data_IF_475223165571
#
_entry.id   IF_475223165571
#
_cell.length_a   1.000
_cell.length_b   1.000
_cell.length_c   1.000
_cell.angle_alpha   90.00
_cell.angle_beta   90.00
_cell.angle_gamma   90.00
#
_symmetry.space_group_name_H-M   'P 1'
#
loop_
_entity.id
_entity.type
_entity.pdbx_description
1 polymer ?
#
# COMPACT_ATOMS: atom_id res chain seq x y z
N UNK A 1 43.03 7.14 -39.60
CA UNK A 1 43.09 8.05 -39.57
C UNK A 1 42.54 8.54 -38.53
N UNK A 2 43.91 9.07 -37.47
CA UNK A 2 43.37 9.01 -36.09
C UNK A 2 43.20 10.59 -35.58
N UNK A 3 42.35 10.99 -35.00
CA UNK A 3 41.78 12.71 -34.46
C UNK A 3 41.00 11.99 -32.88
N UNK A 4 42.66 12.02 -32.16
CA UNK A 4 42.74 12.56 -30.85
C UNK A 4 41.85 14.48 -30.53
N UNK A 5 40.98 13.87 -29.33
CA UNK A 5 40.18 15.56 -28.96
C UNK A 5 41.55 15.19 -27.35
N UNK A 6 41.93 16.49 -26.57
CA UNK A 6 42.35 16.45 -25.81
C UNK A 6 41.38 17.55 -24.48
N UNK A 7 41.23 16.97 -23.92
CA UNK A 7 40.30 17.57 -22.67
C UNK A 7 40.99 18.68 -21.99
N UNK A 8 40.60 19.48 -21.94
CA UNK A 8 41.37 20.92 -20.77
C UNK A 8 40.78 20.57 -19.90
N UNK A 9 41.92 20.46 -18.27
CA UNK A 9 41.36 20.87 -16.97
C UNK A 9 41.09 22.35 -16.78
N UNK A 10 39.99 22.92 -16.09
CA UNK A 10 39.85 23.93 -15.98
C UNK A 10 40.77 24.09 -14.07
N UNK A 11 41.50 24.48 -13.56
CA UNK A 11 41.36 24.61 -12.36
C UNK A 11 40.60 25.76 -11.60
N UNK A 12 39.88 25.56 -10.84
CA UNK A 12 39.33 26.42 -9.70
C UNK A 12 40.45 27.10 -8.76
N UNK A 13 40.54 27.84 -8.40
CA UNK A 13 41.45 29.40 -7.51
C UNK A 13 40.50 28.97 -6.56
N UNK A 14 40.73 28.88 -5.20
CA UNK A 14 40.24 29.42 -3.62
C UNK A 14 40.13 30.53 -3.63
N UNK A 15 38.66 30.94 -3.36
CA UNK A 15 38.64 32.67 -2.68
C UNK A 15 38.30 32.36 -1.24
N UNK A 16 39.04 33.06 -0.67
CA UNK A 16 39.15 33.44 1.09
C UNK A 16 38.08 33.69 1.81
N UNK A 17 37.57 33.32 2.97
CA UNK A 17 36.80 33.63 4.04
C UNK A 17 36.85 34.81 4.72
N UNK A 18 35.70 35.77 4.45
CA UNK A 18 35.75 37.02 4.76
C UNK A 18 34.38 36.22 5.99
N UNK A 19 34.93 36.59 7.61
CA UNK A 19 34.15 35.98 8.71
C UNK A 19 33.32 37.14 9.11
N UNK A 20 31.88 37.15 8.79
CA UNK A 20 30.89 38.28 9.52
C UNK A 20 30.88 38.03 11.26
N UNK A 21 30.65 39.20 11.93
CA UNK A 21 30.59 38.78 13.14
C UNK A 21 28.84 38.28 14.17
N UNK A 22 28.91 37.16 14.62
CA UNK A 22 27.73 36.51 14.95
C UNK A 22 26.64 37.93 16.13
N UNK A 23 26.45 38.17 15.63
CA UNK A 23 24.80 38.99 16.70
C UNK A 23 24.25 38.06 17.69
N UNK A 24 24.31 37.57 18.85
CA UNK A 24 23.87 37.02 19.47
C UNK A 24 22.69 37.37 20.15
N UNK A 25 21.20 37.32 19.49
CA UNK A 25 19.85 37.32 19.79
C UNK A 25 19.68 36.87 21.70
N UNK A 26 19.35 37.44 22.44
CA UNK A 26 19.16 36.87 23.60
C UNK A 26 17.36 36.52 23.32
N UNK A 27 16.96 35.19 23.54
CA UNK A 27 15.70 34.61 23.14
C UNK A 27 15.39 34.69 24.97
N UNK A 28 14.30 35.70 24.87
CA UNK A 28 13.43 35.79 25.97
C UNK A 28 12.83 34.63 26.69
N UNK A 29 12.96 34.12 27.31
CA UNK A 29 12.21 32.42 27.83
C UNK A 29 11.10 33.22 27.82
N UNK A 30 9.77 33.41 27.69
CA UNK A 30 8.09 33.39 28.00
C UNK A 30 8.04 32.08 28.91
N UNK A 31 7.98 31.80 30.08
CA UNK A 31 7.39 30.13 30.35
C UNK A 31 5.80 30.68 30.76
N UNK A 32 5.24 30.98 29.64
CA UNK A 32 3.81 30.54 29.77
C UNK A 32 3.52 29.33 29.70
N UNK A 33 3.82 28.09 30.33
CA UNK A 33 2.82 26.65 30.44
C UNK A 33 1.12 27.00 30.38
N UNK A 34 1.04 26.35 29.50
CA UNK A 34 -0.39 26.70 29.04
C UNK A 34 -0.31 24.91 29.49
N UNK A 35 -0.68 24.52 30.60
CA UNK A 35 -0.97 22.92 30.74
C UNK A 35 -2.36 22.54 29.84
N UNK A 36 -1.56 22.06 28.38
CA UNK A 36 -2.67 21.19 27.68
C UNK A 36 -2.82 20.08 28.45
N UNK A 37 -4.53 20.28 28.59
CA UNK A 37 -5.25 18.49 28.98
C UNK A 37 -4.85 17.98 27.63
N UNK A 38 -3.53 16.85 28.11
CA UNK A 38 -3.83 15.52 26.87
C UNK A 38 -5.02 14.82 27.42
N UNK A 39 -6.33 15.44 26.93
CA UNK A 39 -7.28 14.52 26.74
C UNK A 39 -6.89 13.26 25.95
N UNK A 40 -6.51 11.82 26.87
CA UNK A 40 -6.25 10.73 25.51
C UNK A 40 -7.59 10.62 25.34
N UNK A 41 -7.86 10.44 23.72
CA UNK A 41 -9.15 10.61 23.47
C UNK A 41 -9.10 8.85 23.09
N UNK A 42 -9.49 8.20 23.87
CA UNK A 42 -9.62 6.95 23.55
C UNK A 42 -11.22 6.49 23.01
N UNK A 43 -11.17 6.91 21.73
CA UNK A 43 -12.01 6.24 21.33
C UNK A 43 -11.92 4.88 20.88
N UNK A 44 -13.27 4.56 21.41
CA UNK A 44 -13.43 3.54 20.84
C UNK A 44 -13.54 3.47 19.86
N UNK A 45 -13.10 2.25 19.25
CA UNK A 45 -13.46 2.42 17.20
C UNK A 45 -14.65 1.69 17.30
N UNK A 46 -15.73 2.13 16.47
CA UNK A 46 -16.52 1.79 16.56
C UNK A 46 -16.71 1.78 15.12
N UNK A 47 -17.17 0.47 14.58
CA UNK A 47 -17.50 0.20 12.84
C UNK A 47 -17.73 0.65 12.52
N UNK A 48 -17.93 1.41 10.87
CA UNK A 48 -18.52 1.95 10.39
C UNK A 48 -19.84 1.35 9.75
N UNK A 49 -21.55 1.96 10.33
CA UNK A 49 -22.21 1.39 9.95
C UNK A 49 -22.72 1.85 8.06
N UNK A 50 -22.46 0.99 7.45
CA UNK A 50 -22.30 0.63 6.08
C UNK A 50 -23.38 1.01 5.47
N UNK A 51 -24.95 1.42 6.46
CA UNK A 51 -26.55 1.67 5.99
C UNK A 51 -26.47 3.76 5.85
N UNK A 52 -25.49 4.06 6.50
CA UNK A 52 -25.12 5.63 6.41
C UNK A 52 -24.67 5.55 5.39
N UNK A 53 -23.92 5.34 4.65
CA UNK A 53 -23.22 5.67 3.01
C UNK A 53 -24.26 6.08 2.40
N UNK A 54 -23.56 7.60 2.25
CA UNK A 54 -24.53 8.51 0.84
C UNK A 54 -24.78 7.72 -0.02
N UNK A 55 -26.18 7.23 -0.88
CA UNK A 55 -26.44 6.99 -2.36
C UNK A 55 -25.98 7.63 -3.21
N UNK A 56 -24.73 6.94 -3.77
CA UNK A 56 -24.60 8.00 -5.17
C UNK A 56 -24.42 7.03 -6.17
N UNK A 57 -24.42 7.08 -7.48
CA UNK A 57 -25.30 6.19 -8.52
C UNK A 57 -23.71 5.08 -8.77
N UNK A 58 -22.71 5.59 -8.89
CA UNK A 58 -21.06 5.40 -8.89
C UNK A 58 -20.25 5.84 -7.38
N UNK A 59 -19.47 4.94 -7.19
CA UNK A 59 -18.13 5.46 -6.48
C UNK A 59 -16.85 5.03 -6.65
N UNK A 60 -15.89 5.51 -6.64
CA UNK A 60 -14.77 5.45 -6.88
C UNK A 60 -13.75 4.91 -5.62
N UNK A 61 -12.74 4.12 -5.38
CA UNK A 61 -11.92 4.08 -4.37
C UNK A 61 -10.60 3.48 -5.26
N UNK A 62 -9.29 3.88 -3.96
CA UNK A 62 -8.66 3.71 -4.53
C UNK A 62 -7.40 3.10 -3.44
N UNK A 63 -7.16 2.42 -3.35
CA UNK A 63 -6.23 1.21 -2.27
C UNK A 63 -5.03 1.56 -2.88
N UNK A 64 -3.49 1.78 -1.81
CA UNK A 64 -2.08 1.42 -2.02
C UNK A 64 -2.00 0.82 -0.83
N UNK A 65 -0.77 -0.23 -1.01
CA UNK A 65 0.41 -0.84 0.28
C UNK A 65 1.45 -1.28 -0.49
N UNK A 66 2.30 -1.36 0.29
CA UNK A 66 3.49 -1.48 0.17
C UNK A 66 3.75 -2.63 1.06
N UNK A 67 4.46 -3.58 1.33
CA UNK A 67 5.31 -4.95 1.97
C UNK A 67 6.86 -4.44 1.75
N UNK A 68 7.48 -5.09 2.78
CA UNK A 68 8.97 -5.99 2.70
C UNK A 68 8.98 -6.72 2.60
N UNK A 69 10.18 -7.58 2.01
CA UNK A 69 10.32 -8.66 1.98
C UNK A 69 11.73 -9.01 2.14
N UNK A 70 12.05 -10.34 2.68
CA UNK A 70 13.02 -11.09 3.27
C UNK A 70 13.27 -12.16 2.22
N UNK A 71 14.59 -12.29 2.56
CA UNK A 71 14.99 -13.82 1.87
C UNK A 71 14.85 -15.03 2.86
N UNK A 72 14.31 -16.11 2.51
CA UNK A 72 13.70 -16.92 2.99
C UNK A 72 15.15 -17.53 3.58
N UNK A 73 16.40 -17.46 3.02
CA UNK A 73 17.67 -18.07 4.10
C UNK A 73 17.89 -17.21 5.03
N UNK A 74 17.35 -16.20 5.51
CA UNK A 74 17.65 -15.25 6.58
C UNK A 74 16.46 -14.98 7.60
N UNK A 75 15.04 -14.93 7.22
CA UNK A 75 13.90 -15.29 7.61
C UNK A 75 12.78 -16.33 7.00
N UNK A 76 13.42 -17.88 7.59
CA UNK A 76 12.42 -18.97 7.33
C UNK A 76 11.30 -18.73 7.53
N UNK A 77 10.19 -19.75 7.02
CA UNK A 77 8.67 -20.08 6.83
C UNK A 77 8.10 -18.84 5.93
N UNK A 78 8.74 -17.51 5.97
CA UNK A 78 7.95 -16.40 4.77
C UNK A 78 7.44 -17.20 3.99
N UNK A 79 6.16 -16.51 2.93
CA UNK A 79 5.95 -16.57 1.86
C UNK A 79 5.58 -15.73 1.03
N UNK A 80 5.54 -15.45 -0.45
CA UNK A 80 4.85 -14.68 -1.31
C UNK A 80 3.66 -15.28 -1.52
N UNK A 81 2.10 -14.58 -1.43
CA UNK A 81 0.88 -14.33 -1.55
C UNK A 81 0.76 -13.03 -2.47
N UNK A 82 -0.36 -13.82 -3.62
CA UNK A 82 -0.41 -12.23 -4.65
C UNK A 82 -2.29 -12.47 -4.83
N UNK A 83 -2.83 -11.85 -4.46
CA UNK A 83 -4.43 -12.21 -4.95
C UNK A 83 -5.16 -13.52 -4.72
N UNK A 84 -4.50 -14.18 -2.78
CA UNK A 84 -4.47 -15.18 -2.61
C UNK A 84 -4.06 -16.76 -3.38
N UNK A 85 -3.04 -16.32 -4.44
CA UNK A 85 -2.01 -17.00 -5.18
C UNK A 85 -0.82 -17.19 -4.87
N UNK A 86 -0.43 -18.36 -3.90
CA UNK A 86 1.05 -18.49 -3.96
C UNK A 86 2.18 -18.79 -4.26
N UNK A 87 3.03 -18.16 -4.63
CA UNK A 87 3.79 -17.69 -5.72
C UNK A 87 5.71 -18.14 -4.74
N UNK A 88 6.15 -18.76 -5.86
CA UNK A 88 7.38 -19.63 -5.62
C UNK A 88 8.56 -18.48 -5.69
N UNK A 89 8.88 -18.16 -4.93
CA UNK A 89 10.16 -17.12 -4.89
C UNK A 89 11.20 -16.99 -3.87
N UNK A 90 12.31 -16.38 -3.80
CA UNK A 90 13.12 -16.52 -3.34
C UNK A 90 13.15 -15.82 -1.62
N UNK A 91 12.18 -15.01 -2.17
CA UNK A 91 11.74 -14.03 -0.74
C UNK A 91 10.16 -14.37 0.02
N UNK A 92 9.20 -13.56 1.10
CA UNK A 92 8.67 -13.48 1.12
C UNK A 92 7.84 -12.29 2.03
N UNK A 93 6.70 -11.98 2.14
CA UNK A 93 6.43 -10.77 3.17
C UNK A 93 6.81 -10.42 4.21
N UNK A 94 7.44 -9.99 5.13
CA UNK A 94 7.16 -9.37 6.47
C UNK A 94 6.05 -9.14 6.86
N UNK A 95 4.89 -9.36 6.98
CA UNK A 95 3.83 -9.01 7.75
C UNK A 95 2.78 -9.59 8.84
N UNK A 96 1.69 -9.46 9.37
CA UNK A 96 1.23 -10.06 10.52
C UNK A 96 0.01 -10.88 9.83
N UNK A 97 -0.14 -10.74 9.02
CA UNK A 97 -0.85 -11.68 8.07
C UNK A 97 -0.18 -12.67 7.14
N UNK A 98 -0.65 -13.12 6.01
CA UNK A 98 -0.03 -13.87 4.96
C UNK A 98 0.71 -13.05 3.93
N UNK A 99 0.52 -11.54 4.40
CA UNK A 99 1.27 -10.68 3.97
C UNK A 99 1.10 -10.28 1.97
N UNK A 100 -0.52 -11.00 1.46
CA UNK A 100 -0.80 -10.24 0.38
C UNK A 100 -1.01 -8.88 0.04
N UNK A 101 -0.79 -7.98 -0.71
CA UNK A 101 -0.23 -6.73 -0.87
C UNK A 101 -1.22 -6.13 -1.57
N UNK A 102 -1.71 -6.90 -2.40
CA UNK A 102 -2.88 -7.04 -3.46
C UNK A 102 -4.25 -7.43 -3.16
N UNK A 103 -4.79 -7.84 -1.93
CA UNK A 103 -5.66 -7.92 -1.49
C UNK A 103 -6.14 -6.97 0.29
N UNK A 104 -5.24 -6.43 0.16
CA UNK A 104 -5.12 -5.51 1.29
C UNK A 104 -5.47 -4.02 0.53
N UNK A 105 -4.64 -4.35 -0.62
CA UNK A 105 -5.35 -3.03 -1.51
C UNK A 105 -6.25 -2.91 -1.86
N UNK A 106 -6.70 -4.19 -2.41
CA UNK A 106 -8.31 -4.18 -2.65
C UNK A 106 -9.16 -3.77 -1.50
N UNK A 107 -9.04 -4.39 -0.55
CA UNK A 107 -9.84 -4.23 1.33
C UNK A 107 -9.84 -2.61 1.04
N UNK A 108 -8.58 -1.64 0.91
CA UNK A 108 -8.65 -0.12 0.77
C UNK A 108 -9.32 0.76 -0.20
N UNK A 109 -9.07 -0.08 -1.11
CA UNK A 109 -9.98 0.44 -2.61
C UNK A 109 -11.69 0.24 -2.13
N UNK A 110 -11.74 -0.72 -2.05
CA UNK A 110 -12.91 -0.96 -1.62
C UNK A 110 -14.07 -0.32 -0.36
N UNK A 111 -13.11 -0.39 0.84
CA UNK A 111 -13.59 0.95 1.94
C UNK A 111 -13.47 2.07 2.03
N UNK A 112 -12.32 2.60 0.86
CA UNK A 112 -12.03 4.13 0.50
C UNK A 112 -13.69 4.35 -0.62
N UNK A 113 -13.98 3.77 -1.30
CA UNK A 113 -15.18 4.18 -2.20
C UNK A 113 -16.50 4.76 -1.29
N UNK A 114 -16.41 3.46 -0.14
CA UNK A 114 -17.85 3.70 1.02
C UNK A 114 -17.51 4.98 1.28
N UNK A 115 -16.35 5.59 1.67
CA UNK A 115 -15.68 6.58 2.70
C UNK A 115 -15.58 5.44 4.06
N UNK A 116 -15.02 4.58 4.07
CA UNK A 116 -14.96 3.96 5.53
C UNK A 116 -13.35 4.08 6.08
N UNK A 117 -12.94 3.08 7.06
CA UNK A 117 -11.65 3.57 7.16
C UNK A 117 -10.57 2.44 6.67
N UNK A 118 -9.74 2.59 6.65
CA UNK A 118 -8.41 1.75 6.13
C UNK A 118 -8.57 0.54 6.61
N UNK A 119 -7.53 -0.10 6.02
CA UNK A 119 -7.54 -1.98 6.68
C UNK A 119 -6.81 -1.61 8.37
N UNK A 120 -5.72 -0.94 8.68
CA UNK A 120 -5.47 -1.16 9.74
C UNK A 120 -6.21 -0.65 11.03
N UNK A 121 -6.96 0.22 10.82
CA UNK A 121 -8.10 0.44 11.45
C UNK A 121 -9.53 -0.28 11.56
N UNK A 122 -9.85 -0.99 10.39
CA UNK A 122 -10.79 -2.30 10.62
C UNK A 122 -10.12 -3.25 11.58
N UNK A 123 -8.87 -3.58 10.68
CA UNK A 123 -8.25 -4.74 11.35
C UNK A 123 -6.94 -4.85 11.65
N UNK A 124 -7.17 -4.26 13.36
CA UNK A 124 -5.58 -3.84 13.76
C UNK A 124 -4.93 -4.83 14.38
N UNK A 125 -3.45 -4.95 13.81
CA UNK A 125 -1.90 -5.72 13.66
C UNK A 125 -2.71 -6.20 14.80
N UNK A 126 -2.98 -5.25 15.96
CA UNK A 126 -2.51 -5.29 17.70
C UNK A 126 -3.53 -6.32 18.14
N UNK A 127 -5.23 -6.61 17.24
CA UNK A 127 -6.04 -7.59 17.88
C UNK A 127 -5.55 -9.04 18.09
N UNK A 128 -5.24 -9.58 18.54
CA UNK A 128 -5.22 -11.10 18.21
C UNK A 128 -6.22 -12.00 17.52
N UNK A 129 -7.38 -11.42 17.10
CA UNK A 129 -8.10 -11.94 16.50
C UNK A 129 -7.38 -12.45 14.84
N UNK A 130 -6.48 -11.12 14.40
CA UNK A 130 -6.08 -11.06 13.32
C UNK A 130 -4.71 -11.52 12.66
N UNK A 131 -4.32 -12.10 14.29
CA UNK A 131 -2.85 -12.58 14.08
C UNK A 131 -2.69 -14.01 13.02
N UNK A 132 -1.97 -14.33 11.87
CA UNK A 132 -1.94 -15.05 11.22
C UNK A 132 -2.69 -15.53 10.23
N UNK A 133 -4.49 -14.79 10.10
CA UNK A 133 -4.95 -14.56 9.09
C UNK A 133 -4.63 -14.44 7.66
N UNK A 134 -5.37 -15.56 6.81
CA UNK A 134 -5.16 -14.80 5.36
C UNK A 134 -6.00 -13.86 5.23
N UNK A 135 -5.44 -13.44 3.84
CA UNK A 135 -6.33 -11.59 3.65
C UNK A 135 -7.17 -12.11 2.93
N UNK A 136 -7.60 -13.10 2.96
CA UNK A 136 -8.84 -13.07 1.83
C UNK A 136 -10.34 -12.79 3.27
N UNK A 137 -9.98 -13.14 4.29
CA UNK A 137 -11.11 -12.93 5.12
C UNK A 137 -11.24 -11.37 5.70
N UNK A 138 -10.42 -10.57 5.20
CA UNK A 138 -10.57 -8.97 4.90
C UNK A 138 -11.22 -8.65 3.83
N UNK A 139 -10.99 -9.33 2.59
CA UNK A 139 -11.61 -9.30 1.71
C UNK A 139 -13.21 -9.66 1.46
N UNK A 140 -13.72 -10.56 1.93
CA UNK A 140 -14.82 -11.13 2.56
C UNK A 140 -15.52 -9.80 3.09
N UNK A 141 -14.74 -9.54 4.58
CA UNK A 141 -15.52 -8.16 5.23
C UNK A 141 -15.33 -7.35 4.45
N UNK A 142 -14.96 -6.67 3.85
CA UNK A 142 -14.84 -5.13 3.04
C UNK A 142 -15.97 -5.69 1.80
N UNK A 143 -16.40 -6.68 0.93
CA UNK A 143 -17.38 -7.02 0.26
C UNK A 143 -18.78 -7.13 1.06
N UNK A 144 -18.38 -7.59 1.97
CA UNK A 144 -20.14 -7.32 2.45
C UNK A 144 -20.56 -6.54 3.33
N UNK A 145 -19.51 -5.77 3.82
CA UNK A 145 -19.70 -3.63 3.73
C UNK A 145 -20.47 -3.02 2.47
N UNK A 146 -19.74 -3.25 1.59
CA UNK A 146 -20.18 -2.98 0.28
C UNK A 146 -21.29 -3.26 0.00
N UNK A 147 -22.03 -4.85 0.16
CA UNK A 147 -22.99 -4.92 -0.21
C UNK A 147 -23.92 -4.53 0.81
N UNK A 148 -24.22 -4.68 1.55
CA UNK A 148 -24.74 -3.62 2.73
C UNK A 148 -25.48 -2.28 2.76
N UNK A 149 -24.02 -2.00 2.21
CA UNK A 149 -24.11 -0.82 1.51
C UNK A 149 -24.92 -0.21 -0.25
N UNK A 150 -25.30 -1.48 -0.53
CA UNK A 150 -26.00 -1.01 -1.67
C UNK A 150 -25.02 -1.04 -2.69
N UNK A 151 -24.32 -1.63 -2.85
CA UNK A 151 -22.95 -1.21 -3.74
C UNK A 151 -22.26 -2.99 -4.41
N UNK A 152 -22.01 -2.70 -5.72
CA UNK A 152 -21.33 -4.02 -6.43
C UNK A 152 -20.27 -3.39 -7.19
N UNK A 153 -19.17 -4.47 -7.52
CA UNK A 153 -18.24 -4.01 -8.12
C UNK A 153 -19.13 -3.63 -9.73
N UNK A 154 -18.26 -2.67 -9.92
CA UNK A 154 -18.25 -2.12 -11.33
C UNK A 154 -17.49 -2.59 -12.60
N UNK A 155 -16.07 -2.07 -11.96
CA UNK A 155 -14.81 -2.71 -12.31
C UNK A 155 -13.84 -2.34 -11.26
N UNK A 156 -12.94 -3.27 -11.10
CA UNK A 156 -11.32 -3.53 -10.60
C UNK A 156 -10.20 -2.88 -11.62
N UNK A 157 -9.30 -2.06 -11.53
CA UNK A 157 -7.85 -2.20 -11.88
C UNK A 157 -6.63 -1.93 -11.29
N UNK A 158 -6.30 -3.54 -11.70
CA UNK A 158 -5.04 -3.74 -10.29
C UNK A 158 -3.66 -3.40 -11.11
N UNK A 159 -2.58 -2.64 -10.13
CA UNK A 159 -1.24 -2.65 -10.75
C UNK A 159 -0.27 -3.21 -9.25
N UNK A 160 0.43 -4.40 -10.06
CA UNK A 160 1.36 -5.49 -9.09
C UNK A 160 2.30 -4.30 -9.73
N UNK A 161 3.68 -3.87 -8.60
CA UNK A 161 4.65 -3.35 -8.80
C UNK A 161 6.16 -4.24 -8.01
N UNK A 162 6.89 -5.14 -8.90
CA UNK A 162 7.20 -6.18 -8.55
C UNK A 162 8.49 -6.51 -9.17
N UNK A 163 9.86 -6.17 -8.95
CA UNK A 163 11.12 -6.45 -9.53
C UNK A 163 10.89 -7.73 -9.70
N UNK A 164 10.64 -9.11 -9.13
CA UNK A 164 10.29 -10.56 -8.90
C UNK A 164 9.68 -11.01 -8.31
N UNK A 165 9.03 -12.25 -8.01
CA UNK A 165 8.61 -12.80 -9.71
C UNK A 165 8.31 -12.37 -11.31
N UNK A 166 8.26 -12.57 -12.24
CA UNK A 166 7.67 -12.43 -12.99
C UNK A 166 5.96 -12.78 -12.69
N UNK A 167 4.91 -11.64 -12.65
CA UNK A 167 3.45 -11.53 -12.17
C UNK A 167 3.07 -12.53 -13.49
N UNK A 168 3.20 -11.93 -15.21
CA UNK A 168 2.61 -12.37 -16.24
C UNK A 168 2.19 -13.70 -16.35
N UNK A 169 2.96 -14.87 -15.85
CA UNK A 169 2.44 -16.22 -15.61
C UNK A 169 1.18 -16.64 -14.97
N UNK A 170 1.06 -15.27 -14.44
CA UNK A 170 0.18 -15.50 -12.77
C UNK A 170 -1.24 -15.04 -12.71
N UNK A 171 -1.02 -14.05 -13.69
CA UNK A 171 -2.13 -12.78 -13.85
C UNK A 171 -3.94 -13.89 -14.07
N UNK A 172 -3.76 -14.70 -14.85
CA UNK A 172 -5.32 -15.57 -14.86
C UNK A 172 -5.59 -16.22 -13.97
N UNK A 173 -4.47 -17.08 -13.17
CA UNK A 173 -4.85 -17.51 -11.60
C UNK A 173 -5.66 -15.99 -10.82
N UNK A 174 -4.60 -15.21 -10.61
CA UNK A 174 -5.20 -14.26 -9.37
C UNK A 174 -5.92 -13.92 -10.17
N UNK A 175 -6.81 -13.18 -11.37
CA UNK A 175 -7.89 -12.49 -12.02
C UNK A 175 -9.25 -13.36 -11.34
N UNK A 176 -9.14 -14.60 -11.71
CA UNK A 176 -10.24 -16.12 -11.48
C UNK A 176 -10.01 -15.92 -10.05
N UNK A 177 -9.26 -15.70 -9.54
CA UNK A 177 -9.37 -16.09 -8.13
C UNK A 177 -10.09 -14.97 -7.29
N UNK A 178 -9.39 -13.72 -7.72
CA UNK A 178 -9.88 -12.49 -7.22
C UNK A 178 -11.80 -12.37 -7.70
N UNK A 179 -11.96 -12.88 -8.78
CA UNK A 179 -13.48 -12.52 -9.25
C UNK A 179 -14.34 -13.19 -8.53
N UNK A 180 -13.57 -14.81 -8.21
CA UNK A 180 -14.73 -15.62 -7.37
C UNK A 180 -14.50 -14.98 -5.71
N UNK A 181 -13.54 -14.29 -5.24
CA UNK A 181 -13.93 -13.61 -4.01
C UNK A 181 -14.58 -12.15 -3.64
N UNK A 182 -14.74 -11.44 -4.68
CA UNK A 182 -15.23 -10.40 -4.85
C UNK A 182 -17.01 -10.71 -5.46
N UNK A 183 -17.19 -11.54 -6.06
CA UNK A 183 -18.39 -12.58 -6.52
C UNK A 183 -18.42 -11.48 -7.81
N UNK A 184 -17.30 -11.47 -8.48
CA UNK A 184 -17.26 -10.44 -9.83
C UNK A 184 -17.54 -11.00 -11.06
N UNK A 185 -17.90 -10.74 -12.10
CA UNK A 185 -17.26 -10.79 -13.41
C UNK A 185 -15.73 -10.75 -14.05
N UNK A 186 -15.09 -12.21 -13.91
CA UNK A 186 -13.68 -11.94 -14.60
C UNK A 186 -13.72 -10.73 -16.02
N UNK A 187 -14.50 -10.30 -16.44
CA UNK A 187 -14.57 -9.45 -17.28
C UNK A 187 -13.66 -7.90 -16.59
N UNK A 188 -14.46 -7.88 -15.39
CA UNK A 188 -14.28 -6.71 -15.16
C UNK A 188 -13.20 -6.47 -13.85
N UNK A 189 -12.13 -7.32 -14.16
CA UNK A 189 -11.46 -7.18 -13.15
C UNK A 189 -10.26 -7.14 -13.99
N UNK A 190 -8.84 -6.34 -13.73
CA UNK A 190 -7.67 -6.22 -14.74
C UNK A 190 -6.63 -5.98 -13.83
N UNK A 191 -5.66 -6.91 -14.29
CA UNK A 191 -4.87 -7.20 -13.51
C UNK A 191 -2.91 -6.66 -14.16
N UNK A 192 -2.49 -6.00 -13.55
CA UNK A 192 -1.15 -5.36 -14.61
C UNK A 192 -0.09 -5.35 -13.59
N UNK A 193 0.67 -5.13 -14.10
CA UNK A 193 2.39 -6.07 -13.11
C UNK A 193 3.36 -4.36 -13.94
N UNK A 194 3.93 -4.26 -13.01
CA UNK A 194 5.05 -3.29 -14.04
C UNK A 194 6.57 -3.94 -12.63
N UNK A 195 8.05 -3.53 -13.43
CA UNK A 195 8.79 -3.57 -12.73
C UNK A 195 8.86 -2.14 -11.94
N UNK A 196 10.32 -1.64 -11.21
CA UNK A 196 10.48 -0.31 -10.46
C UNK A 196 11.71 -0.22 -11.28
N UNK A 197 12.26 -0.83 -12.19
CA UNK A 197 13.45 -0.42 -13.33
C UNK A 197 15.05 -0.54 -12.40
N UNK A 198 14.83 -1.03 -11.36
CA UNK A 198 15.60 -1.31 -10.46
C UNK A 198 16.15 0.20 -9.36
N UNK A 199 15.18 0.78 -9.42
CA UNK A 199 15.36 1.96 -8.65
C UNK A 199 14.49 1.56 -7.12
N UNK A 200 15.34 2.18 -6.11
CA UNK A 200 15.03 2.02 -4.53
C UNK A 200 14.37 0.44 -4.22
N UNK A 201 13.77 0.23 -3.40
CA UNK A 201 13.27 -0.97 -2.41
C UNK A 201 12.94 -1.96 -3.34
N UNK A 202 11.28 -1.69 -4.49
CA UNK A 202 10.81 -1.97 -4.91
C UNK A 202 11.86 -2.73 -6.19
N UNK A 203 12.71 -1.71 -7.23
CA UNK A 203 13.15 -2.00 -7.83
C UNK A 203 14.50 -3.24 -7.63
N UNK A 204 14.77 -3.17 -6.38
CA UNK A 204 16.02 -4.03 -5.23
C UNK A 204 15.39 -5.08 -4.95
N UNK A 205 14.19 -5.54 -5.45
CA UNK A 205 13.63 -6.73 -4.53
C UNK A 205 13.45 -7.04 -3.07
N UNK A 206 13.31 -5.73 -2.61
CA UNK A 206 13.34 -5.44 -1.23
C UNK A 206 12.11 -5.24 -0.83
N UNK A 207 11.10 -5.00 -1.27
CA UNK A 207 10.20 -4.54 -1.20
C UNK A 207 8.75 -4.97 -2.35
N UNK A 208 7.69 -5.03 -2.23
CA UNK A 208 6.39 -5.00 -3.21
C UNK A 208 5.24 -4.36 -3.15
N UNK A 209 4.53 -3.59 -4.21
CA UNK A 209 3.51 -2.44 -3.68
C UNK A 209 2.40 -3.17 -5.15
N UNK A 210 1.43 -2.35 -4.49
CA UNK A 210 -0.16 -2.99 -4.86
C UNK A 210 -0.58 -0.87 -4.83
N UNK A 211 -1.35 -0.68 -6.52
CA UNK A 211 -2.26 0.18 -6.51
C UNK A 211 -3.22 -0.57 -6.92
N UNK A 212 -5.06 -0.62 -6.37
CA UNK A 212 -5.62 -0.59 -7.22
C UNK A 212 -6.85 1.04 -7.11
N UNK A 213 -7.59 0.59 -8.41
CA UNK A 213 -8.62 1.43 -8.05
C UNK A 213 -10.03 0.87 -8.47
N UNK A 214 -11.05 1.00 -7.88
CA UNK A 214 -12.27 -0.09 -7.88
C UNK A 214 -13.59 1.26 -8.48
N UNK A 215 -14.39 1.07 -9.00
CA UNK A 215 -15.55 1.37 -9.33
C UNK A 215 -16.73 0.82 -8.81
N UNK A 216 -17.52 1.54 -8.37
CA UNK A 216 -18.56 0.56 -7.22
C UNK A 216 -20.14 0.80 -7.98
N UNK A 217 -20.60 0.19 -8.53
CA UNK A 217 -22.10 0.37 -9.12
C UNK A 217 -23.29 0.21 -7.58
N UNK A 218 -23.95 1.48 -7.97
CA UNK A 218 -25.29 1.32 -6.77
C UNK A 218 -26.06 0.07 -7.12
N UNK A 219 -27.01 -0.79 -6.45
CA UNK A 219 -27.93 -1.74 -6.75
C UNK A 219 -29.00 -1.49 -6.66
#
# INVERSE_FOLDING_TARGET
>A
MCLTSAVAAARLTAASSATAPRRTARIASNSNARRGSTTRLNAVFTPPDPTKVKPLPVRIGHGFDLHRMELLTEMPGLELWLGGIKLEHDRGCVAHSDGDVLLHCIVDAITGALGMPDIGQLFPDNDPKWKGCTSDVFVTEACRLMREAGYEIGNMDCTIIAQRPKISPHKDAIRANLAKMLGADESVINVKAKTHEKVDSLGENRSIACHTVVLLNKV
#
